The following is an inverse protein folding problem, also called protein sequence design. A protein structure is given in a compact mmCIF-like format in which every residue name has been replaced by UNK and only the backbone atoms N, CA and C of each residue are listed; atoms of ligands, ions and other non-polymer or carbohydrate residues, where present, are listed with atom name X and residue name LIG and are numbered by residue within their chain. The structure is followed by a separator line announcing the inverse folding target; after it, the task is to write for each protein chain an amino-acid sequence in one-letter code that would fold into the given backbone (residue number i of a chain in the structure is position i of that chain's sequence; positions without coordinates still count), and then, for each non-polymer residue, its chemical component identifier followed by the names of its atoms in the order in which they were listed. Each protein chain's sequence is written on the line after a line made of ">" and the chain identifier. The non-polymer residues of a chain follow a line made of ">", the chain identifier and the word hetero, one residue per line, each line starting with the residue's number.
data_IF_946574893129
#
_entry.id   IF_946574893129
#
_cell.length_a   1.000
_cell.length_b   1.000
_cell.length_c   1.000
_cell.angle_alpha   90.00
_cell.angle_beta   90.00
_cell.angle_gamma   90.00
#
_symmetry.space_group_name_H-M   'P 1'
#
loop_
_entity.id
_entity.type
_entity.pdbx_description
1 polymer ?
#
# COMPACT_ATOMS: atom_id res chain seq x y z
N UNK A 1 22.18 -2.81 -6.08
CA UNK A 1 21.59 -2.90 -6.75
C UNK A 1 21.23 -3.06 -7.75
N UNK A 2 22.15 -3.30 -8.65
CA UNK A 2 22.66 -3.72 -9.96
C UNK A 2 22.62 -5.13 -9.92
N UNK A 3 23.17 -6.05 -9.23
CA UNK A 3 23.44 -7.19 -9.57
C UNK A 3 22.19 -8.15 -8.59
N UNK A 4 21.62 -7.26 -7.94
CA UNK A 4 19.45 -7.79 -7.96
C UNK A 4 18.96 -7.41 -9.29
N UNK A 5 19.33 -6.62 -10.08
CA UNK A 5 18.30 -7.00 -11.52
C UNK A 5 18.79 -7.59 -12.36
N UNK A 6 19.95 -8.19 -12.26
CA UNK A 6 20.87 -8.87 -13.44
C UNK A 6 20.31 -10.51 -13.41
N UNK A 7 19.39 -10.70 -12.25
CA UNK A 7 19.02 -12.08 -11.30
C UNK A 7 17.41 -12.10 -12.72
N UNK A 8 17.35 -13.40 -13.00
CA UNK A 8 16.20 -13.65 -14.07
C UNK A 8 15.14 -13.86 -13.04
N UNK A 9 15.59 -14.54 -11.84
CA UNK A 9 14.15 -14.82 -10.56
C UNK A 9 13.71 -13.42 -10.40
N UNK A 10 14.22 -12.08 -10.37
CA UNK A 10 13.64 -11.30 -9.96
C UNK A 10 12.52 -10.83 -10.74
N UNK A 11 11.99 -10.97 -12.14
CA UNK A 11 10.71 -11.15 -12.89
C UNK A 11 9.78 -12.21 -12.29
N UNK A 12 9.95 -13.51 -11.54
CA UNK A 12 9.33 -13.90 -11.22
C UNK A 12 8.49 -12.85 -9.69
N UNK A 13 8.86 -12.19 -9.30
CA UNK A 13 7.91 -11.23 -8.45
C UNK A 13 6.64 -10.22 -9.09
N UNK A 14 5.75 -9.67 -8.04
CA UNK A 14 4.71 -9.05 -8.44
C UNK A 14 5.09 -7.66 -8.19
N UNK A 15 5.88 -7.54 -6.97
CA UNK A 15 6.08 -6.37 -6.35
C UNK A 15 7.37 -6.92 -5.40
N UNK A 16 8.65 -5.81 -5.52
CA UNK A 16 9.32 -5.48 -5.05
C UNK A 16 9.65 -4.61 -4.23
N UNK A 17 9.49 -4.83 -2.80
CA UNK A 17 10.11 -3.56 -1.64
C UNK A 17 11.23 -3.11 -1.65
N UNK A 18 11.86 -2.27 -2.42
CA UNK A 18 13.56 -1.85 -2.12
C UNK A 18 13.68 -0.64 -1.20
N UNK A 19 14.70 -0.70 -0.35
CA UNK A 19 15.20 0.22 1.17
C UNK A 19 16.45 1.12 -0.35
N UNK A 20 16.69 2.12 0.37
CA UNK A 20 17.76 2.90 -0.22
C UNK A 20 18.49 2.90 -1.94
N UNK A 21 16.98 3.12 -2.46
CA UNK A 21 17.31 2.56 -4.14
C UNK A 21 18.51 3.48 -4.35
N UNK A 22 19.51 2.79 -4.77
CA UNK A 22 20.69 4.17 -5.54
C UNK A 22 20.51 5.18 -6.10
N UNK A 23 20.86 5.97 -6.01
CA UNK A 23 20.76 7.71 -6.52
C UNK A 23 21.61 7.49 -7.95
N UNK A 24 21.29 7.92 -8.98
CA UNK A 24 22.24 8.23 -9.84
C UNK A 24 22.71 9.94 -9.75
N UNK A 25 23.70 10.08 -9.59
CA UNK A 25 24.12 11.25 -9.58
C UNK A 25 24.22 12.10 -10.61
N UNK A 26 24.63 11.49 -11.90
CA UNK A 26 24.81 12.19 -13.36
C UNK A 26 23.43 12.72 -14.22
N UNK A 27 22.51 11.52 -14.27
CA UNK A 27 21.11 11.58 -15.07
C UNK A 27 19.74 11.79 -13.93
N UNK A 28 19.15 12.73 -13.81
CA UNK A 28 17.63 12.86 -13.54
C UNK A 28 17.14 11.80 -14.22
N UNK A 29 17.06 10.61 -14.66
CA UNK A 29 16.62 9.61 -15.28
C UNK A 29 16.89 8.48 -14.65
N UNK A 30 16.53 7.77 -13.65
CA UNK A 30 16.96 6.27 -12.96
C UNK A 30 17.06 4.92 -13.78
N UNK A 31 18.59 4.87 -14.02
CA UNK A 31 18.78 3.70 -14.76
C UNK A 31 17.75 2.79 -13.85
N UNK A 32 17.16 2.64 -14.99
CA UNK A 32 15.85 1.46 -14.94
C UNK A 32 16.09 -0.03 -15.90
N UNK A 33 16.52 -0.66 -15.17
CA UNK A 33 17.12 -1.62 -15.83
C UNK A 33 16.19 -2.25 -16.53
N UNK A 34 14.95 -2.57 -15.66
CA UNK A 34 13.63 -3.08 -15.62
C UNK A 34 12.18 -2.23 -16.00
N UNK A 35 12.72 -1.35 -17.39
CA UNK A 35 11.59 -0.51 -17.24
C UNK A 35 10.38 -1.26 -18.38
N UNK A 36 10.93 -2.25 -18.94
CA UNK A 36 9.94 -3.11 -19.73
C UNK A 36 9.10 -4.00 -19.06
N UNK A 37 9.47 -4.95 -17.73
CA UNK A 37 9.40 -5.49 -16.67
C UNK A 37 8.11 -4.46 -15.44
N UNK A 38 8.84 -3.24 -15.05
CA UNK A 38 8.25 -3.43 -13.80
C UNK A 38 7.89 -1.62 -13.50
N UNK A 39 7.04 -1.03 -13.49
CA UNK A 39 6.44 0.29 -13.16
C UNK A 39 7.09 0.59 -12.14
N UNK A 40 8.08 1.65 -11.90
CA UNK A 40 8.68 1.99 -10.63
C UNK A 40 7.72 2.85 -10.09
N UNK A 41 7.48 3.22 -8.22
CA UNK A 41 6.99 3.90 -7.75
C UNK A 41 7.67 4.21 -6.67
N UNK A 42 7.90 6.19 -6.89
CA UNK A 42 8.87 6.17 -5.84
C UNK A 42 8.38 7.80 -5.53
N UNK A 43 8.61 8.58 -4.66
CA UNK A 43 8.28 10.17 -4.45
C UNK A 43 9.79 10.86 -4.97
N UNK A 44 9.18 11.91 -6.01
CA UNK A 44 10.78 12.66 -6.43
C UNK A 44 11.46 13.36 -5.55
N UNK A 45 11.09 13.20 -3.99
CA UNK A 45 12.18 14.15 -3.34
C UNK A 45 13.13 13.53 -3.13
N UNK A 46 14.29 14.50 -3.18
CA UNK A 46 15.34 14.67 -3.01
C UNK A 46 16.10 13.55 -1.78
N UNK A 47 15.21 13.07 -0.95
CA UNK A 47 15.45 12.41 0.50
C UNK A 47 14.99 11.01 0.71
N UNK A 48 13.95 10.63 -0.54
CA UNK A 48 13.16 9.49 -0.47
C UNK A 48 14.26 8.05 -0.47
N UNK A 49 14.15 7.49 0.25
CA UNK A 49 14.56 6.24 0.91
C UNK A 49 13.83 5.03 0.45
N UNK A 50 12.59 5.15 0.21
CA UNK A 50 11.89 3.61 -0.24
C UNK A 50 11.35 3.93 -1.81
N UNK A 51 10.77 2.68 -2.31
CA UNK A 51 10.55 2.71 -3.71
C UNK A 51 9.78 0.99 -3.80
N UNK A 52 8.84 1.22 -4.56
CA UNK A 52 8.48 -0.32 -4.83
C UNK A 52 8.59 -0.23 -6.76
N UNK A 53 8.93 -1.44 -6.93
CA UNK A 53 8.64 -2.20 -8.75
C UNK A 53 7.70 -2.87 -8.46
N UNK A 54 6.68 -2.33 -9.34
CA UNK A 54 5.46 -3.30 -9.10
C UNK A 54 5.82 -4.05 -11.12
N UNK A 55 5.50 -5.36 -10.86
CA UNK A 55 5.56 -5.88 -12.36
C UNK A 55 4.52 -5.21 -12.63
N UNK A 56 4.62 -5.25 -13.92
CA UNK A 56 3.68 -4.66 -15.59
C UNK A 56 2.49 -5.95 -15.77
N UNK A 57 3.07 -6.92 -15.52
CA UNK A 57 1.63 -8.41 -15.46
C UNK A 57 0.71 -8.13 -14.57
N UNK A 58 1.05 -7.13 -13.22
CA UNK A 58 -0.44 -6.68 -12.63
C UNK A 58 -1.29 -5.57 -12.88
N UNK A 59 -2.44 -5.82 -13.30
CA UNK A 59 -3.45 -4.97 -13.60
C UNK A 59 -3.09 -4.04 -12.96
N UNK A 60 -2.95 -3.06 -13.96
CA UNK A 60 -2.68 -1.28 -13.40
C UNK A 60 -4.18 -0.77 -12.60
N UNK A 61 -5.12 -1.19 -12.91
CA UNK A 61 -6.22 -0.87 -12.48
C UNK A 61 -6.60 -1.69 -11.17
N UNK A 62 -5.81 -2.52 -10.60
CA UNK A 62 -5.94 -3.08 -9.15
C UNK A 62 -5.20 -2.84 -8.18
N UNK A 63 -4.19 -1.95 -8.40
CA UNK A 63 -3.25 -1.35 -7.09
C UNK A 63 -2.98 0.48 -7.67
N UNK A 64 -2.36 0.80 -6.11
CA UNK A 64 -2.25 2.41 -6.34
C UNK A 64 -1.41 2.31 -5.41
N UNK A 65 -0.44 3.42 -5.20
CA UNK A 65 0.69 3.59 -4.27
C UNK A 65 0.55 4.53 -3.51
N UNK A 66 0.47 5.16 -2.38
CA UNK A 66 0.59 6.10 -1.33
C UNK A 66 2.33 6.42 -0.68
N UNK A 67 2.59 7.62 -1.58
CA UNK A 67 3.70 8.15 -0.46
C UNK A 67 3.23 8.67 0.77
N UNK A 68 4.06 8.30 1.84
CA UNK A 68 3.47 8.62 3.12
C UNK A 68 4.90 9.80 3.84
N UNK A 69 6.28 9.27 3.65
CA UNK A 69 7.17 10.28 3.70
C UNK A 69 8.36 9.76 2.82
N UNK A 70 9.42 9.71 3.47
CA UNK A 70 10.71 9.58 2.32
C UNK A 70 11.26 8.50 2.74
N UNK A 71 10.37 7.90 4.07
CA UNK A 71 10.94 6.65 4.43
C UNK A 71 9.51 5.62 4.57
N UNK A 72 9.22 5.96 4.46
CA UNK A 72 7.61 4.96 4.20
C UNK A 72 6.82 5.14 2.45
N UNK A 73 6.67 4.19 2.06
CA UNK A 73 5.82 4.18 0.76
C UNK A 73 4.89 3.17 1.17
N UNK A 74 3.71 3.13 0.76
CA UNK A 74 2.47 1.87 0.81
C UNK A 74 1.97 1.93 -1.03
N UNK A 75 1.49 0.58 -0.85
CA UNK A 75 0.97 -0.48 -2.02
C UNK A 75 -0.16 -0.87 -1.60
N UNK A 76 -1.52 -0.27 -2.29
CA UNK A 76 -2.89 -1.07 -1.76
C UNK A 76 -2.53 -2.19 -3.46
N UNK A 77 -3.14 -3.00 -3.08
CA UNK A 77 -3.66 -3.69 -4.49
C UNK A 77 -4.86 -4.67 -3.75
N UNK A 78 -6.05 -4.07 -4.72
CA UNK A 78 -7.52 -4.75 -4.69
C UNK A 78 -7.53 -6.32 -5.46
N UNK A 79 -8.33 -6.95 -4.82
CA UNK A 79 -8.52 -8.08 -5.97
C UNK A 79 -9.93 -8.09 -6.20
N UNK A 80 -10.21 -8.03 -7.63
CA UNK A 80 -11.41 -7.47 -7.89
C UNK A 80 -12.24 -8.65 -7.25
N UNK A 81 -12.02 -9.73 -7.14
CA UNK A 81 -12.94 -11.42 -6.79
C UNK A 81 -13.04 -11.28 -5.43
N UNK A 82 -12.40 -10.85 -4.75
CA UNK A 82 -12.71 -10.55 -3.08
C UNK A 82 -12.57 -8.89 -2.53
N UNK A 83 -13.84 -8.83 -1.35
CA UNK A 83 -13.57 -7.35 -1.15
C UNK A 83 -13.22 -7.46 -0.22
N UNK A 84 -11.41 -7.80 -0.33
CA UNK A 84 -10.31 -7.13 0.76
C UNK A 84 -9.15 -6.83 -0.10
N UNK A 85 -8.70 -5.47 0.61
CA UNK A 85 -7.36 -5.07 -0.11
C UNK A 85 -6.31 -5.40 0.87
N UNK A 86 -5.01 -5.89 0.17
CA UNK A 86 -3.83 -5.89 0.88
C UNK A 86 -3.25 -4.68 0.72
N UNK A 87 -2.96 -4.17 1.72
CA UNK A 87 -1.61 -3.46 1.70
C UNK A 87 -0.16 -3.37 2.40
N UNK A 88 0.50 -3.31 1.68
CA UNK A 88 1.65 -3.15 2.07
C UNK A 88 2.81 -2.02 1.89
N UNK A 89 3.07 -2.27 3.03
CA UNK A 89 4.31 -0.64 3.78
C UNK A 89 5.60 -0.99 3.25
N UNK A 90 6.66 -0.15 2.77
CA UNK A 90 8.03 -0.59 2.50
C UNK A 90 8.18 0.28 3.50
N UNK A 91 9.69 0.54 4.24
CA UNK A 91 9.27 1.28 5.75
C UNK A 91 11.11 1.58 5.62
N UNK A 92 11.54 1.94 5.32
CA UNK A 92 13.02 2.45 6.18
C UNK A 92 13.21 3.02 7.57
N UNK A 93 13.42 2.26 8.10
CA UNK A 93 13.66 2.64 9.73
C UNK A 93 14.77 3.05 10.37
N UNK A 94 14.97 4.23 10.29
CA UNK A 94 15.91 4.94 10.55
C UNK A 94 15.98 5.87 11.91
N UNK A 95 17.15 5.29 12.74
CA UNK A 95 17.27 5.38 13.89
C UNK A 95 17.23 6.73 13.90
N UNK A 96 16.22 7.62 15.64
CA UNK A 96 16.16 8.84 15.41
C UNK A 96 15.25 9.63 15.15
N UNK A 97 14.46 9.25 13.85
CA UNK A 97 13.69 9.39 12.93
C UNK A 97 12.05 9.31 13.33
N UNK A 98 11.41 9.63 13.27
CA UNK A 98 9.43 9.68 13.07
C UNK A 98 9.20 8.55 12.66
N UNK A 99 9.96 7.59 12.07
CA UNK A 99 9.58 6.54 11.15
C UNK A 99 7.80 5.34 11.91
N UNK A 100 8.70 5.20 13.38
CA UNK A 100 7.67 4.20 14.46
C UNK A 100 6.15 5.15 13.88
N UNK A 101 6.23 6.22 14.82
CA UNK A 101 5.35 7.01 14.51
C UNK A 101 4.46 7.82 13.84
N UNK A 102 5.07 7.99 12.32
CA UNK A 102 4.18 8.31 11.37
C UNK A 102 3.67 6.75 10.17
N UNK A 103 4.64 5.41 11.02
CA UNK A 103 3.60 4.88 10.64
C UNK A 103 2.58 3.76 11.39
N UNK A 104 2.42 4.19 12.74
CA UNK A 104 1.53 4.04 13.43
C UNK A 104 0.58 4.74 12.83
N UNK A 105 0.47 6.18 12.97
CA UNK A 105 -1.06 7.04 12.00
C UNK A 105 -1.36 6.28 10.33
N UNK A 106 -0.33 6.30 9.93
CA UNK A 106 -0.85 5.42 8.56
C UNK A 106 -1.61 4.43 8.51
N UNK A 107 -1.02 3.18 9.84
CA UNK A 107 -1.82 2.15 9.66
C UNK A 107 -3.28 3.00 10.38
N UNK A 108 -3.20 3.51 11.67
CA UNK A 108 -4.24 3.90 11.89
C UNK A 108 -5.43 4.56 10.88
N UNK A 109 -4.71 5.50 10.31
CA UNK A 109 -5.51 6.27 8.77
C UNK A 109 -6.56 4.93 8.05
N UNK A 110 -5.81 4.38 7.62
CA UNK A 110 -6.20 3.08 7.02
C UNK A 110 -7.35 1.89 7.56
N UNK A 111 -7.37 2.33 8.92
CA UNK A 111 -8.30 0.65 9.71
C UNK A 111 -9.25 2.28 10.06
N UNK A 112 -9.06 3.58 9.83
CA UNK A 112 -10.56 4.40 10.32
C UNK A 112 -11.26 4.34 9.23
N UNK A 113 -10.45 4.33 7.56
CA UNK A 113 -11.23 4.02 6.22
C UNK A 113 -12.40 2.64 6.20
N UNK A 114 -11.64 1.87 6.70
CA UNK A 114 -12.85 0.36 6.51
C UNK A 114 -13.51 0.60 7.67
N UNK A 115 -13.44 1.17 8.55
CA UNK A 115 -14.72 1.74 9.85
C UNK A 115 -15.40 3.02 8.89
N UNK A 116 -15.84 2.89 8.29
CA UNK A 116 -16.48 4.30 7.67
C UNK A 116 -17.93 4.19 8.39
N UNK A 117 -18.48 5.74 8.81
CA UNK A 117 -19.60 6.30 9.68
C UNK A 117 -20.50 5.41 10.11
N UNK A 118 -21.03 4.16 9.31
CA UNK A 118 -22.06 3.45 9.95
C UNK A 118 -22.44 1.93 9.49
N UNK A 119 -22.18 1.34 10.79
CA UNK A 119 -22.82 0.08 10.46
C UNK A 119 -23.26 -0.35 11.85
N UNK A 120 -24.35 0.37 12.39
CA UNK A 120 -25.27 -0.07 13.39
C UNK A 120 -26.49 0.18 11.97
N UNK A 121 -26.72 -1.35 11.53
CA UNK A 121 -28.23 -1.51 11.06
C UNK A 121 -29.15 -1.80 12.97
N UNK A 122 -29.99 -1.27 12.85
CA UNK A 122 -30.72 -1.36 14.50
C UNK A 122 -31.55 -2.50 13.56
N UNK A 123 -31.36 -3.37 13.60
CA UNK A 123 -32.38 -4.98 13.61
C UNK A 123 -33.89 -4.11 13.88
N UNK A 124 -34.91 -4.42 13.18
CA UNK A 124 -36.39 -4.32 13.26
C UNK A 124 -36.40 -4.91 14.57
N UNK A 125 -36.97 -4.46 15.46
CA UNK A 125 -37.49 -5.29 16.77
C UNK A 125 -38.76 -5.63 15.91
N UNK A 126 -38.83 -6.87 16.28
CA UNK A 126 -40.27 -7.72 15.97
C UNK A 126 -41.43 -7.32 16.87
N UNK A 127 -42.26 -6.27 16.30
CA UNK A 127 -43.77 -5.87 17.01
C UNK A 127 -44.02 -7.30 17.39
N UNK A 128 -43.98 -7.78 18.37
CA UNK A 128 -44.83 -9.33 18.61
C UNK A 128 -46.28 -8.22 19.12
N UNK A 129 -46.69 -8.72 18.26
CA UNK A 129 -48.34 -8.40 18.58
C UNK A 129 -48.82 -8.72 19.82
N UNK A 130 -49.22 -8.08 21.25
CA UNK A 130 -50.20 -8.43 22.61
C UNK A 130 -51.62 -8.93 21.84
N UNK A 131 -51.66 -10.05 22.55
CA UNK A 131 -53.41 -10.43 22.13
C UNK A 131 -54.52 -9.43 23.07
N UNK A 132 -55.00 -8.48 23.05
CA UNK A 132 -56.56 -8.36 23.12
C UNK A 132 -56.75 -9.02 24.12
N UNK A 133 -56.90 -8.47 25.56
CA UNK A 133 -58.19 -9.18 26.56
C UNK A 133 -59.15 -8.51 26.21
N UNK A 134 -60.22 -9.01 26.64
CA UNK A 134 -61.74 -8.84 26.68
C UNK A 134 -61.82 -8.15 28.00
N UNK A 135 -62.44 -7.29 29.04
CA UNK A 135 -63.35 -6.81 29.54
C UNK A 135 -64.13 -6.14 28.84
#
# INVERSE_FOLDING_TARGET
>A
MASLFQSPKVLEYDVLAIQEPWRNPFIATSYHPLKTHFQLMYSPDAGTRVCFYVNKRVDPSTWSATFISKDIISLKVSDPSSNQDLHIFNVYNEVTTDTLPTLAEAIHALNSDRIGPWRFQPTPSTLVRRPSSHA
#
